data_IF_789045193289
#
_entry.id   IF_789045193289
#
_cell.length_a   1.000
_cell.length_b   1.000
_cell.length_c   1.000
_cell.angle_alpha   90.00
_cell.angle_beta   90.00
_cell.angle_gamma   90.00
#
_symmetry.space_group_name_H-M   'P 1'
#
loop_
_entity.id
_entity.type
_entity.pdbx_description
1 polymer ?
#
# COMPACT_ATOMS: atom_id res chain seq x y z
N UNK A 1 16.99 -27.04 4.26
CA UNK A 1 18.56 -26.77 5.27
C UNK A 1 18.57 -25.41 4.88
N UNK A 2 18.49 -24.59 5.81
CA UNK A 2 18.78 -22.78 5.87
C UNK A 2 20.06 -22.70 5.35
N UNK A 3 20.03 -22.25 3.80
CA UNK A 3 21.29 -21.94 3.32
C UNK A 3 21.57 -20.49 3.66
N UNK A 4 21.94 -20.13 4.26
CA UNK A 4 22.66 -18.84 5.06
C UNK A 4 23.90 -19.10 3.80
N UNK A 5 24.10 -17.68 3.15
CA UNK A 5 24.71 -17.13 1.85
C UNK A 5 25.22 -16.22 2.16
N UNK A 6 25.83 -16.23 3.83
CA UNK A 6 26.53 -14.79 3.78
C UNK A 6 27.55 -14.44 3.34
N UNK A 7 27.28 -13.76 2.60
CA UNK A 7 28.50 -13.18 1.23
C UNK A 7 29.45 -12.65 2.08
N UNK A 8 30.59 -12.76 2.37
CA UNK A 8 31.69 -12.18 2.71
C UNK A 8 32.48 -11.18 3.42
N UNK A 9 31.07 -10.93 4.92
CA UNK A 9 31.58 -10.00 5.69
C UNK A 9 30.92 -9.91 6.65
N UNK A 10 31.75 -10.38 7.70
CA UNK A 10 31.57 -10.50 9.34
C UNK A 10 30.55 -9.51 9.66
N UNK A 11 30.74 -8.25 9.27
CA UNK A 11 29.20 -7.50 9.54
C UNK A 11 27.91 -7.44 8.03
N UNK A 12 28.14 -8.27 7.38
CA UNK A 12 26.46 -9.06 6.08
C UNK A 12 25.49 -8.42 6.96
N UNK A 13 25.07 -7.11 5.92
CA UNK A 13 23.39 -7.26 6.94
C UNK A 13 22.64 -7.81 5.75
N UNK A 14 22.46 -8.80 4.78
CA UNK A 14 21.83 -9.50 4.09
C UNK A 14 21.86 -10.90 4.19
N UNK A 15 20.79 -11.45 4.54
CA UNK A 15 20.23 -12.59 4.57
C UNK A 15 19.37 -13.29 3.52
N UNK A 16 19.79 -14.31 2.64
CA UNK A 16 19.58 -15.29 1.79
C UNK A 16 18.57 -16.71 2.18
N UNK A 17 17.30 -15.86 1.99
CA UNK A 17 16.54 -17.42 2.59
C UNK A 17 15.98 -18.35 0.98
N UNK A 18 16.08 -18.74 -0.24
CA UNK A 18 15.59 -18.56 -0.77
C UNK A 18 13.92 -18.78 -1.02
N UNK A 19 13.44 -20.08 -1.30
CA UNK A 19 11.97 -20.13 -1.36
C UNK A 19 11.50 -20.57 -0.30
N UNK A 20 11.23 -19.56 0.75
CA UNK A 20 11.08 -19.82 2.13
C UNK A 20 10.16 -18.95 3.17
N UNK A 21 8.94 -18.71 2.01
CA UNK A 21 8.24 -17.29 2.56
C UNK A 21 7.92 -17.66 3.99
N UNK A 22 7.44 -18.95 4.61
CA UNK A 22 7.05 -19.16 6.26
C UNK A 22 8.20 -18.22 6.72
N UNK A 23 9.28 -19.21 6.46
CA UNK A 23 10.90 -18.80 7.65
C UNK A 23 11.27 -17.55 6.77
N UNK A 24 10.87 -16.31 5.82
CA UNK A 24 11.15 -15.09 5.99
C UNK A 24 10.08 -14.30 7.20
N UNK A 25 9.21 -14.67 7.00
CA UNK A 25 8.03 -13.90 8.10
C UNK A 25 8.82 -14.44 9.81
N UNK A 26 8.62 -15.54 9.94
CA UNK A 26 9.80 -15.65 10.91
C UNK A 26 11.03 -15.10 11.22
N UNK A 27 11.23 -14.61 10.33
CA UNK A 27 12.61 -13.94 10.98
C UNK A 27 12.64 -12.42 10.62
N UNK A 28 11.76 -12.02 10.35
CA UNK A 28 10.82 -10.34 10.12
C UNK A 28 10.53 -10.37 11.74
N UNK A 29 9.96 -10.84 12.11
CA UNK A 29 9.22 -11.30 13.37
C UNK A 29 10.47 -10.90 14.43
N UNK A 30 11.16 -11.85 14.35
CA UNK A 30 12.46 -11.83 15.33
C UNK A 30 13.12 -11.25 15.23
N UNK A 31 13.33 -10.33 13.63
CA UNK A 31 14.31 -8.92 14.13
C UNK A 31 13.53 -7.98 13.98
N UNK A 32 12.07 -7.37 14.01
CA UNK A 32 11.24 -6.71 13.88
C UNK A 32 11.56 -6.67 15.58
N UNK A 33 10.97 -7.73 16.49
CA UNK A 33 11.01 -7.79 18.65
C UNK A 33 12.33 -7.21 18.50
N UNK A 34 13.38 -6.99 18.27
CA UNK A 34 14.59 -6.57 18.58
C UNK A 34 14.72 -5.50 19.50
N UNK A 35 14.10 -4.52 19.53
CA UNK A 35 13.77 -3.25 20.64
C UNK A 35 13.49 -4.07 22.16
N UNK A 36 12.23 -4.41 22.08
CA UNK A 36 11.67 -4.70 23.33
C UNK A 36 12.34 -6.18 23.54
N UNK A 37 13.59 -6.70 22.72
CA UNK A 37 13.88 -7.91 23.48
C UNK A 37 15.58 -7.71 24.08
N UNK A 38 16.48 -6.96 23.23
CA UNK A 38 17.47 -6.21 23.11
C UNK A 38 17.61 -5.17 23.72
N UNK A 39 16.92 -3.89 23.36
CA UNK A 39 16.87 -2.91 23.64
C UNK A 39 17.33 -2.25 22.68
N UNK A 40 18.12 -2.40 21.29
CA UNK A 40 18.19 -2.23 20.03
C UNK A 40 16.94 -2.35 18.64
N UNK A 41 16.63 -1.47 18.38
CA UNK A 41 15.91 -1.56 17.23
C UNK A 41 16.88 -1.92 15.92
N UNK A 42 16.34 -2.76 15.17
CA UNK A 42 16.34 -2.98 14.01
C UNK A 42 15.55 -2.82 12.99
N UNK A 43 15.84 -2.69 11.99
CA UNK A 43 15.00 -1.83 10.74
C UNK A 43 14.88 -3.03 9.62
N UNK A 44 14.49 -4.79 10.09
CA UNK A 44 14.23 -5.09 8.81
C UNK A 44 13.13 -4.95 7.42
N UNK A 45 14.13 -5.40 6.48
CA UNK A 45 13.33 -5.43 5.03
C UNK A 45 13.43 -6.58 4.54
N UNK A 46 12.51 -7.32 4.63
CA UNK A 46 11.70 -8.35 3.73
C UNK A 46 11.37 -8.43 2.79
N UNK A 47 11.87 -9.34 1.12
CA UNK A 47 11.01 -9.09 0.10
C UNK A 47 10.97 -10.52 -0.10
N UNK A 48 9.50 -10.70 -0.54
CA UNK A 48 8.83 -11.69 -1.13
C UNK A 48 8.53 -11.35 -2.23
N UNK A 49 7.55 -12.92 -3.22
CA UNK A 49 7.29 -12.69 -4.43
C UNK A 49 5.71 -13.06 -4.14
N UNK A 50 5.01 -11.76 -4.30
CA UNK A 50 3.44 -11.70 -3.82
C UNK A 50 2.79 -12.62 -4.01
N UNK A 51 2.35 -13.04 -4.72
CA UNK A 51 1.43 -14.45 -5.04
C UNK A 51 1.87 -15.29 -4.09
N UNK A 52 2.88 -15.75 -3.64
CA UNK A 52 3.39 -16.67 -2.10
C UNK A 52 3.37 -16.02 -0.91
N UNK A 53 2.83 -14.63 -0.43
CA UNK A 53 2.87 -14.45 0.41
C UNK A 53 1.76 -15.08 1.55
N UNK A 54 0.42 -15.81 1.00
CA UNK A 54 -0.59 -16.64 1.37
C UNK A 54 0.41 -17.71 2.04
N UNK A 55 1.40 -18.21 1.69
CA UNK A 55 2.25 -19.44 2.01
C UNK A 55 2.74 -19.23 3.68
N UNK A 56 2.99 -18.40 4.39
CA UNK A 56 3.39 -18.30 5.87
C UNK A 56 2.54 -16.89 6.68
N UNK A 57 1.55 -16.90 5.66
CA UNK A 57 0.17 -16.03 6.16
C UNK A 57 0.29 -16.29 7.82
N UNK A 58 -0.16 -17.11 8.58
CA UNK A 58 -0.05 -17.91 9.98
C UNK A 58 1.38 -16.43 10.85
N UNK A 59 2.31 -16.99 10.26
CA UNK A 59 3.95 -16.05 10.67
C UNK A 59 3.58 -14.66 10.81
N UNK A 60 2.94 -14.44 9.63
CA UNK A 60 3.50 -12.67 9.12
C UNK A 60 1.77 -12.01 10.20
N UNK A 61 0.80 -12.89 10.47
CA UNK A 61 -0.18 -12.36 11.39
C UNK A 61 0.35 -12.69 12.72
N UNK A 62 0.75 -13.33 13.52
CA UNK A 62 1.70 -13.52 14.70
C UNK A 62 2.59 -12.72 14.34
N UNK A 63 3.69 -12.21 13.92
CA UNK A 63 4.89 -11.08 13.71
C UNK A 63 3.51 -10.15 14.16
N UNK A 64 2.52 -9.83 13.36
CA UNK A 64 1.73 -8.17 13.64
C UNK A 64 1.24 -8.25 15.00
N UNK A 65 0.92 -9.02 15.49
CA UNK A 65 0.10 -9.88 16.82
C UNK A 65 0.78 -9.37 17.77
N UNK A 66 2.66 -9.69 17.52
CA UNK A 66 3.61 -9.40 18.56
C UNK A 66 3.94 -7.91 18.30
N UNK A 67 3.46 -7.05 18.16
CA UNK A 67 3.79 -5.98 17.59
C UNK A 67 5.33 -6.09 17.23
N UNK A 68 6.11 -6.94 15.99
CA UNK A 68 6.99 -6.45 15.48
C UNK A 68 6.70 -5.64 14.45
N UNK A 69 8.14 -5.39 14.23
CA UNK A 69 7.79 -4.16 13.29
C UNK A 69 9.21 -4.03 12.40
N UNK A 70 8.55 -4.75 10.64
CA UNK A 70 9.24 -4.60 9.56
C UNK A 70 8.93 -4.22 8.73
N UNK A 71 9.71 -3.89 7.54
CA UNK A 71 8.94 -3.56 6.33
C UNK A 71 8.85 -4.80 5.38
N UNK A 72 7.78 -4.90 4.78
CA UNK A 72 7.76 -6.18 3.97
C UNK A 72 7.06 -5.83 2.29
N UNK A 73 8.28 -6.28 1.42
CA UNK A 73 8.17 -5.88 0.01
C UNK A 73 7.63 -6.74 -0.84
N UNK A 74 6.89 -6.79 -1.12
CA UNK A 74 6.48 -7.50 -1.79
C UNK A 74 6.33 -7.23 -3.63
N UNK A 75 6.91 -8.72 -4.26
CA UNK A 75 7.03 -8.04 -5.74
C UNK A 75 7.84 -9.22 -6.48
N UNK A 76 7.46 -9.45 -7.71
CA UNK A 76 6.50 -8.76 -8.33
C UNK A 76 4.89 -8.85 -8.07
N UNK A 77 3.83 -8.28 -8.57
CA UNK A 77 2.36 -8.18 -7.97
C UNK A 77 1.63 -7.87 -9.06
N UNK A 78 0.39 -8.07 -8.52
CA UNK A 78 -0.70 -8.11 -9.68
C UNK A 78 -1.22 -8.51 -10.91
N UNK A 79 -1.61 -8.16 -11.75
CA UNK A 79 -2.45 -8.45 -12.88
C UNK A 79 -0.87 -8.50 -14.06
N UNK A 80 0.42 -7.25 -13.61
CA UNK A 80 1.62 -6.91 -14.33
C UNK A 80 2.04 -8.69 -14.66
N UNK A 81 1.48 -9.31 -13.72
CA UNK A 81 2.36 -10.48 -13.84
C UNK A 81 1.26 -11.64 -14.58
N UNK A 82 0.68 -11.72 -15.67
CA UNK A 82 -0.71 -12.00 -16.96
C UNK A 82 0.15 -12.87 -17.44
N UNK A 83 1.48 -12.17 -18.01
CA UNK A 83 2.24 -13.24 -18.99
C UNK A 83 3.15 -14.76 -18.62
N UNK A 84 3.27 -14.76 -17.02
CA UNK A 84 3.54 -16.08 -16.28
C UNK A 84 2.20 -16.84 -15.93
N UNK A 85 1.18 -16.25 -15.96
CA UNK A 85 0.17 -16.94 -15.82
C UNK A 85 -1.09 -16.73 -14.71
N UNK A 86 -2.25 -17.13 -14.88
CA UNK A 86 -3.08 -16.59 -13.97
C UNK A 86 -2.67 -16.82 -12.28
N UNK A 87 -2.49 -17.87 -12.29
CA UNK A 87 -1.55 -18.15 -10.97
C UNK A 87 -0.71 -17.71 -10.07
N UNK A 88 -0.06 -16.51 -10.78
CA UNK A 88 1.00 -15.53 -10.44
C UNK A 88 0.24 -14.24 -10.12
N UNK A 89 -0.73 -14.04 -10.54
CA UNK A 89 -1.50 -12.28 -10.88
C UNK A 89 -1.84 -11.98 -9.61
N UNK A 90 -1.45 -12.80 -8.11
CA UNK A 90 -1.97 -12.34 -6.93
C UNK A 90 -3.08 -11.51 -6.41
N UNK A 91 -4.21 -11.60 -7.12
CA UNK A 91 -5.60 -10.50 -7.17
C UNK A 91 -5.99 -10.67 -5.94
N UNK A 92 -5.53 -11.48 -4.80
CA UNK A 92 -5.91 -10.90 -3.24
C UNK A 92 -4.92 -10.98 -2.04
N UNK A 93 -4.19 -10.49 -2.66
CA UNK A 93 -3.01 -9.77 -1.41
C UNK A 93 -3.05 -8.62 -0.96
N UNK A 94 -3.77 -7.97 -1.92
CA UNK A 94 -4.46 -6.31 -1.59
C UNK A 94 -4.97 -6.56 -0.18
N UNK A 95 -6.00 -7.70 -0.26
CA UNK A 95 -7.18 -7.84 1.19
C UNK A 95 -6.23 -8.34 2.18
N UNK A 96 -5.16 -8.52 2.14
CA UNK A 96 -4.01 -8.85 3.66
C UNK A 96 -3.50 -7.98 3.93
N UNK A 97 -3.45 -6.64 3.50
CA UNK A 97 -3.11 -5.40 3.94
C UNK A 97 -4.07 -5.04 4.55
N UNK A 98 -5.25 -4.78 3.95
CA UNK A 98 -6.71 -4.35 5.31
C UNK A 98 -7.52 -4.83 5.66
N UNK A 99 -7.15 -6.53 6.08
CA UNK A 99 -7.57 -7.45 6.82
C UNK A 99 -6.60 -7.52 8.06
N UNK A 100 -5.41 -6.99 8.03
CA UNK A 100 -4.18 -7.17 9.03
C UNK A 100 -3.90 -5.73 10.25
N UNK A 101 -4.45 -6.35 10.95
CA UNK A 101 -3.84 -5.22 12.26
C UNK A 101 -2.19 -5.25 12.69
N UNK A 102 -2.26 -4.15 12.86
CA UNK A 102 -0.72 -4.10 12.58
C UNK A 102 -0.17 -4.01 11.59
N UNK A 103 -0.50 -3.91 10.31
CA UNK A 103 0.49 -3.85 9.43
C UNK A 103 -0.42 -2.38 8.47
N UNK A 104 0.40 -1.67 7.91
CA UNK A 104 -0.08 -0.61 7.05
C UNK A 104 0.26 -0.65 5.41
N UNK A 105 -0.69 -1.30 4.77
CA UNK A 105 -0.46 -1.57 3.20
C UNK A 105 -0.09 -0.24 2.08
N UNK A 106 0.37 -0.38 1.68
CA UNK A 106 0.95 0.69 0.47
C UNK A 106 0.75 0.12 -1.26
N UNK A 107 0.27 0.76 -1.93
CA UNK A 107 0.88 0.11 -3.53
C UNK A 107 0.91 1.38 -4.29
N UNK A 108 2.08 1.45 -4.49
CA UNK A 108 2.48 2.79 -5.10
C UNK A 108 2.39 2.35 -6.80
N UNK A 109 2.02 3.63 -7.75
CA UNK A 109 2.48 3.91 -8.77
C UNK A 109 3.88 4.08 -9.74
N UNK A 110 3.96 4.97 -8.46
CA UNK A 110 5.35 5.97 -9.46
C UNK A 110 6.40 5.97 -8.60
N UNK A 111 7.56 5.80 -8.91
CA UNK A 111 9.31 6.06 -7.86
C UNK A 111 8.83 7.12 -6.76
N UNK A 112 8.39 8.18 -6.79
CA UNK A 112 8.10 9.54 -6.37
C UNK A 112 7.25 9.22 -5.16
N UNK A 113 6.38 8.17 -5.44
CA UNK A 113 5.48 7.95 -4.18
C UNK A 113 5.89 6.56 -3.59
N UNK A 114 6.54 5.82 -3.94
CA UNK A 114 7.76 4.73 -3.59
C UNK A 114 8.56 5.06 -2.52
N UNK A 115 9.45 6.49 -2.94
CA UNK A 115 10.11 7.28 -2.07
C UNK A 115 9.62 8.05 -0.93
N UNK A 116 8.47 8.47 -1.01
CA UNK A 116 7.55 9.20 0.26
C UNK A 116 7.01 8.00 0.94
N UNK A 117 6.62 7.06 0.77
CA UNK A 117 6.14 5.63 1.37
C UNK A 117 7.57 5.23 1.93
N UNK A 118 8.48 5.05 1.36
CA UNK A 118 9.87 4.31 1.86
C UNK A 118 10.07 5.35 3.16
N UNK A 119 10.64 6.26 2.95
CA UNK A 119 10.81 7.43 4.01
C UNK A 119 9.85 6.96 5.06
N UNK A 120 8.63 7.30 4.71
CA UNK A 120 7.47 6.99 6.09
C UNK A 120 7.20 5.83 6.57
N UNK A 121 7.56 5.02 6.15
CA UNK A 121 7.81 3.43 6.37
C UNK A 121 8.81 3.67 7.48
N UNK A 122 10.13 3.70 7.42
CA UNK A 122 11.19 4.02 8.04
C UNK A 122 11.04 4.71 9.18
N UNK A 123 10.45 5.85 9.52
CA UNK A 123 10.21 6.69 10.95
C UNK A 123 8.65 5.95 11.36
N UNK A 124 7.79 5.14 10.68
CA UNK A 124 6.59 4.66 10.95
C UNK A 124 7.14 3.56 12.04
N UNK A 125 8.48 2.82 11.45
CA UNK A 125 8.85 1.29 12.23
C UNK A 125 9.44 2.01 13.36
N UNK A 126 9.81 3.10 13.81
CA UNK A 126 10.75 3.66 15.02
C UNK A 126 10.02 4.28 16.02
N UNK A 127 8.40 4.93 15.41
CA UNK A 127 7.63 5.67 16.42
C UNK A 127 7.29 4.51 17.07
N UNK A 128 6.69 4.95 18.67
CA UNK A 128 6.15 4.61 19.90
C UNK A 128 5.03 3.97 19.23
N UNK A 129 3.79 4.43 18.15
CA UNK A 129 2.88 4.23 18.04
C UNK A 129 2.77 3.65 16.44
N UNK A 130 3.90 3.17 15.95
CA UNK A 130 4.24 2.36 14.74
C UNK A 130 3.96 1.21 14.67
N UNK A 131 4.06 0.65 13.58
CA UNK A 131 3.94 -0.70 13.10
C UNK A 131 4.52 -1.55 11.68
N UNK A 132 4.18 -2.63 11.41
CA UNK A 132 4.92 -3.09 10.26
C UNK A 132 4.21 -2.82 8.80
N UNK A 133 4.90 -2.21 7.90
CA UNK A 133 4.53 -1.82 6.91
C UNK A 133 4.75 -2.87 5.47
N UNK A 134 3.67 -2.82 4.53
CA UNK A 134 3.61 -3.81 3.44
C UNK A 134 3.48 -2.75 2.30
N UNK A 135 4.52 -3.43 1.47
CA UNK A 135 4.64 -2.49 0.33
C UNK A 135 4.40 -3.50 -0.64
N UNK A 136 3.38 -3.24 -1.80
CA UNK A 136 2.99 -4.06 -2.66
C UNK A 136 3.79 -3.64 -4.33
N UNK A 137 4.66 -3.77 -4.83
CA UNK A 137 5.40 -3.32 -5.86
C UNK A 137 5.09 -3.97 -7.05
N UNK A 138 5.06 -3.24 -8.11
CA UNK A 138 5.22 -3.78 -9.47
C UNK A 138 6.94 -3.72 -10.25
N UNK A 139 7.03 -5.00 -11.26
CA UNK A 139 7.90 -4.52 -11.71
C UNK A 139 7.76 -3.87 -13.30
N UNK A 140 6.79 -3.41 -13.53
CA UNK A 140 6.36 -2.73 -14.42
C UNK A 140 6.85 -1.58 -15.16
N UNK A 141 7.52 -0.73 -16.21
CA UNK A 141 8.06 0.23 -16.61
C UNK A 141 6.49 1.08 -16.53
N UNK A 142 6.72 2.33 -15.77
CA UNK A 142 5.69 3.06 -15.58
C UNK A 142 6.23 4.30 -15.57
N UNK A 143 5.80 5.76 -17.15
CA UNK A 143 6.48 6.62 -17.16
C UNK A 143 5.96 7.66 -15.73
N UNK A 144 7.20 8.42 -15.22
CA UNK A 144 6.45 9.14 -13.95
C UNK A 144 5.81 10.58 -14.94
N UNK A 145 4.85 11.02 -14.10
CA UNK A 145 4.16 11.92 -14.24
C UNK A 145 4.73 13.59 -13.18
N UNK A 146 4.37 14.33 -13.85
CA UNK A 146 4.59 15.63 -12.83
C UNK A 146 3.55 15.90 -11.75
N UNK A 147 3.89 16.42 -10.53
CA UNK A 147 3.20 16.42 -9.81
C UNK A 147 3.03 18.27 -9.20
N UNK A 148 1.59 18.76 -9.68
CA UNK A 148 1.39 19.71 -9.86
C UNK A 148 0.70 20.37 -7.73
N UNK A 149 0.64 19.77 -7.26
CA UNK A 149 -0.04 19.89 -5.82
C UNK A 149 1.72 20.07 -5.14
N UNK A 150 1.92 20.71 -3.79
CA UNK A 150 3.10 20.70 -3.32
C UNK A 150 2.67 19.26 -1.74
N UNK A 151 1.52 19.63 -1.41
CA UNK A 151 0.95 18.55 -0.72
C UNK A 151 0.49 17.37 -0.90
N UNK A 152 0.58 16.71 -1.84
CA UNK A 152 0.20 15.40 -2.62
C UNK A 152 1.04 14.21 -1.65
N UNK A 153 2.42 14.59 -1.17
CA UNK A 153 2.46 13.62 -0.51
C UNK A 153 2.02 13.08 0.95
N UNK A 154 1.72 14.25 1.67
CA UNK A 154 0.36 14.14 2.75
C UNK A 154 -0.55 13.39 2.51
N UNK A 155 -1.20 13.76 1.45
CA UNK A 155 -2.48 12.89 0.62
C UNK A 155 -2.19 11.62 0.78
N UNK A 156 -1.36 11.56 -0.46
CA UNK A 156 -0.92 10.33 0.00
C UNK A 156 -0.32 9.39 0.54
N UNK A 157 0.43 9.28 1.91
CA UNK A 157 0.51 9.22 3.32
C UNK A 157 -0.97 8.86 3.73
N UNK A 158 -1.79 9.39 3.73
CA UNK A 158 -2.96 9.47 4.16
C UNK A 158 -4.34 8.34 3.75
N UNK A 159 -3.60 8.03 2.27
CA UNK A 159 -3.77 6.43 1.64
C UNK A 159 -4.58 6.98 0.37
N UNK A 160 -4.52 8.50 -0.44
CA UNK A 160 -4.68 8.39 -1.83
C UNK A 160 -4.43 9.92 -1.73
N UNK A 161 -4.90 10.57 -3.43
CA UNK A 161 -4.83 11.97 -3.58
C UNK A 161 -5.02 12.23 -4.96
N UNK A 162 -5.83 13.55 -5.58
CA UNK A 162 -5.89 13.71 -6.26
C UNK A 162 -4.75 13.95 -7.92
N UNK A 163 -4.83 13.03 -8.71
CA UNK A 163 -3.54 13.21 -9.52
C UNK A 163 -4.04 13.96 -10.96
N UNK A 164 -5.42 14.01 -10.60
CA UNK A 164 -6.35 15.36 -11.19
C UNK A 164 -7.16 15.77 -10.88
N UNK A 165 -7.49 16.69 -10.03
CA UNK A 165 -8.43 17.19 -9.20
C UNK A 165 -9.95 17.49 -9.96
N UNK A 166 -10.89 16.98 -9.72
CA UNK A 166 -12.40 17.20 -10.33
C UNK A 166 -12.74 18.82 -10.51
N UNK A 167 -13.58 19.05 -11.12
CA UNK A 167 -14.11 20.68 -10.92
C UNK A 167 -15.08 20.63 -10.05
N UNK A 168 -15.45 21.06 -8.74
CA UNK A 168 -16.58 21.29 -8.38
C UNK A 168 -17.93 21.31 -9.06
N UNK A 169 -18.31 19.79 -8.00
CA UNK A 169 -19.60 19.32 -8.58
C UNK A 169 -19.41 18.62 -10.04
N UNK A 170 -18.37 17.90 -9.96
CA UNK A 170 -18.32 16.71 -11.03
C UNK A 170 -18.74 15.55 -11.28
N UNK A 171 -19.20 15.19 -12.18
CA UNK A 171 -20.38 14.34 -12.09
C UNK A 171 -19.66 12.55 -12.52
N UNK A 172 -18.37 12.65 -12.43
CA UNK A 172 -17.34 11.15 -12.38
C UNK A 172 -16.24 11.42 -11.93
N UNK A 173 -16.00 10.47 -11.53
CA UNK A 173 -14.00 10.28 -11.37
C UNK A 173 -13.70 8.95 -12.11
N UNK A 174 -12.19 8.77 -12.16
CA UNK A 174 -12.17 7.44 -12.41
C UNK A 174 -11.10 7.15 -11.27
N UNK A 175 -10.59 5.78 -10.69
CA UNK A 175 -10.27 5.67 -9.58
C UNK A 175 -9.23 4.54 -9.84
N UNK A 176 -7.91 5.14 -9.26
CA UNK A 176 -6.61 3.88 -9.48
C UNK A 176 -5.98 3.55 -8.40
N UNK A 177 -5.78 2.42 -8.71
CA UNK A 177 -4.91 1.68 -7.64
C UNK A 177 -3.10 0.64 -7.75
N UNK A 178 -2.12 1.50 -7.69
CA UNK A 178 -0.50 0.97 -8.05
C UNK A 178 -0.75 0.93 -9.68
N UNK A 179 -0.49 -0.32 -10.45
CA UNK A 179 0.43 -0.82 -11.60
C UNK A 179 -0.60 -0.13 -12.63
N UNK A 180 -1.72 -0.19 -12.54
CA UNK A 180 -2.89 0.56 -13.46
C UNK A 180 -2.96 1.68 -13.75
N UNK A 181 -1.93 2.85 -12.97
CA UNK A 181 -2.30 3.99 -13.50
C UNK A 181 -2.13 4.46 -14.85
N UNK A 182 -1.12 3.67 -16.06
CA UNK A 182 -0.91 4.15 -17.22
C UNK A 182 -2.61 4.06 -17.87
N UNK A 183 -3.24 3.02 -17.60
CA UNK A 183 -4.36 2.72 -18.77
C UNK A 183 -5.52 3.69 -17.82
N UNK A 184 -5.77 4.05 -16.36
CA UNK A 184 -6.32 5.20 -16.03
C UNK A 184 -6.45 6.35 -16.45
N UNK A 185 -5.08 6.85 -16.49
CA UNK A 185 -4.24 7.91 -17.38
C UNK A 185 -5.16 8.11 -18.83
N UNK A 186 -4.33 7.03 -19.53
CA UNK A 186 -5.13 6.96 -20.75
C UNK A 186 -6.78 7.19 -20.65
N UNK A 187 -7.38 6.29 -20.20
CA UNK A 187 -9.01 6.40 -20.06
C UNK A 187 -9.42 8.15 -19.46
N UNK A 188 -8.73 8.84 -18.43
CA UNK A 188 -9.04 9.78 -18.31
C UNK A 188 -8.66 10.67 -19.24
N UNK A 189 -7.53 10.86 -19.99
CA UNK A 189 -7.39 11.58 -21.20
C UNK A 189 -8.50 11.41 -22.16
N UNK A 190 -8.91 10.16 -22.83
CA UNK A 190 -10.05 10.02 -23.67
C UNK A 190 -11.08 10.70 -23.36
N UNK A 191 -11.74 10.80 -22.32
CA UNK A 191 -12.98 11.16 -21.81
C UNK A 191 -13.04 12.45 -21.16
N UNK A 192 -11.72 13.19 -20.99
CA UNK A 192 -12.16 14.81 -20.04
C UNK A 192 -12.69 15.44 -21.03
N UNK A 193 -12.53 15.35 -22.47
CA UNK A 193 -13.63 16.59 -23.25
C UNK A 193 -14.84 16.21 -22.79
N UNK A 194 -15.32 15.02 -23.26
CA UNK A 194 -16.92 14.54 -23.22
C UNK A 194 -17.22 14.73 -21.54
N UNK A 195 -16.28 14.34 -20.53
CA UNK A 195 -17.14 14.79 -19.39
C UNK A 195 -16.37 15.84 -18.54
N UNK A 196 -16.34 16.87 -18.45
CA UNK A 196 -15.87 18.60 -18.12
C UNK A 196 -15.21 18.09 -16.44
N UNK A 197 -14.43 18.43 -16.52
CA UNK A 197 -13.86 18.10 -14.43
C UNK A 197 -14.09 16.85 -14.12
N UNK A 198 -13.85 15.97 -15.23
CA UNK A 198 -13.84 14.43 -14.50
C UNK A 198 -12.62 14.39 -13.57
N UNK A 199 -12.65 13.92 -12.66
CA UNK A 199 -11.27 14.07 -11.87
C UNK A 199 -10.45 12.01 -12.22
N UNK A 200 -9.19 12.44 -11.70
CA UNK A 200 -8.78 11.33 -11.70
C UNK A 200 -7.89 10.73 -10.30
N UNK A 201 -8.65 9.93 -9.12
CA UNK A 201 -7.85 9.69 -8.10
C UNK A 201 -7.05 8.60 -7.75
N UNK A 202 -5.53 9.08 -7.24
CA UNK A 202 -4.80 7.95 -7.14
C UNK A 202 -5.18 7.24 -5.43
N UNK A 203 -5.35 6.21 -5.39
CA UNK A 203 -5.64 5.03 -3.89
C UNK A 203 -4.23 4.55 -4.10
N UNK A 204 -3.57 5.10 -2.95
CA UNK A 204 -2.35 4.46 -2.67
C UNK A 204 -2.01 3.71 -1.24
N UNK A 205 -3.16 3.35 -0.37
CA UNK A 205 -3.25 3.10 0.39
C UNK A 205 -5.08 3.05 0.71
N UNK A 206 -5.62 1.69 0.16
CA UNK A 206 -7.41 0.89 0.43
C UNK A 206 -7.16 0.91 2.13
N UNK A 207 -6.58 0.23 2.28
CA UNK A 207 -6.36 -0.07 4.33
C UNK A 207 -6.52 1.70 4.98
N UNK A 208 -5.80 2.53 4.55
CA UNK A 208 -5.53 3.70 5.65
C UNK A 208 -6.98 4.43 5.00
N UNK A 209 -7.79 4.30 4.01
CA UNK A 209 -8.70 4.77 3.60
C UNK A 209 -9.83 4.22 4.78
N UNK A 210 -10.07 2.76 4.51
CA UNK A 210 -11.15 2.23 5.16
C UNK A 210 -11.09 2.22 6.45
N UNK A 211 -9.77 2.14 7.39
CA UNK A 211 -9.63 2.52 8.59
C UNK A 211 -10.03 3.95 8.90
N UNK A 212 -9.60 5.04 8.28
CA UNK A 212 -10.09 6.44 8.34
C UNK A 212 -11.52 6.60 8.56
N UNK A 213 -11.80 6.00 7.26
CA UNK A 213 -13.33 5.87 7.11
C UNK A 213 -14.18 5.27 8.27
N UNK A 214 -13.70 4.11 8.77
CA UNK A 214 -14.69 3.34 9.74
C UNK A 214 -14.67 4.16 10.86
N UNK A 215 -13.36 4.55 11.04
CA UNK A 215 -13.27 5.42 12.72
C UNK A 215 -14.11 6.78 12.85
N UNK A 216 -14.00 7.23 11.75
CA UNK A 216 -14.84 8.47 11.07
C UNK A 216 -16.51 8.11 11.47
N UNK A 217 -16.76 7.06 10.86
CA UNK A 217 -18.18 6.75 11.25
C UNK A 217 -18.28 6.03 12.69
N UNK A 218 -17.41 5.37 13.67
CA UNK A 218 -17.61 4.93 14.86
C UNK A 218 -17.59 5.86 15.77
N UNK A 219 -17.08 7.26 15.42
CA UNK A 219 -16.63 8.65 16.00
C UNK A 219 -18.64 9.02 16.13
N UNK A 220 -18.79 9.51 14.83
CA UNK A 220 -19.98 10.22 14.74
C UNK A 220 -21.27 9.29 15.09
N UNK A 221 -21.05 7.97 15.39
CA UNK A 221 -22.13 7.21 15.92
C UNK A 221 -22.24 6.84 17.59
N UNK A 222 -20.99 7.30 18.21
CA UNK A 222 -20.59 7.01 19.58
C UNK A 222 -20.80 8.58 20.62
N UNK A 223 -20.38 9.62 19.53
CA UNK A 223 -20.27 10.64 20.81
C UNK A 223 -20.86 11.58 19.40
N UNK A 224 -21.64 11.75 18.43
CA UNK A 224 -22.41 12.94 17.99
C UNK A 224 -21.25 14.27 17.07
N UNK A 225 -19.92 13.21 17.16
CA UNK A 225 -18.72 14.30 16.64
C UNK A 225 -18.55 14.81 14.91
N UNK A 226 -18.67 15.42 14.17
CA UNK A 226 -18.51 15.70 12.88
C UNK A 226 -17.34 15.17 12.65
N UNK A 227 -16.63 14.46 12.66
CA UNK A 227 -15.44 13.82 12.08
C UNK A 227 -15.71 13.01 10.78
N UNK A 228 -14.75 14.19 9.93
CA UNK A 228 -14.47 13.47 8.49
C UNK A 228 -13.09 12.52 8.41
N UNK A 229 -13.60 11.73 7.46
CA UNK A 229 -12.20 10.94 7.21
C UNK A 229 -11.68 11.48 5.65
N UNK A 230 -10.52 11.19 5.32
CA UNK A 230 -9.68 11.46 4.40
C UNK A 230 -10.26 11.20 3.07
N UNK A 231 -11.08 10.14 3.25
CA UNK A 231 -11.69 9.63 1.42
C UNK A 231 -12.90 10.47 1.19
N UNK A 232 -13.80 10.98 2.64
CA UNK A 232 -15.10 12.06 2.35
C UNK A 232 -14.57 13.54 2.42
N UNK A 233 -13.42 13.58 2.35
CA UNK A 233 -12.65 15.30 2.13
C UNK A 233 -12.08 15.21 0.66
N UNK A 234 -11.51 14.44 0.16
CA UNK A 234 -11.69 13.46 -1.03
C UNK A 234 -12.64 14.12 -2.39
N UNK A 235 -14.34 12.98 -1.50
CA UNK A 235 -14.80 12.73 -2.47
C UNK A 235 -15.71 14.64 -2.37
N UNK A 236 -15.36 15.09 -1.33
CA UNK A 236 -16.57 16.52 -1.82
C UNK A 236 -16.73 17.47 -2.41
N UNK A 237 -15.75 17.27 -3.58
CA UNK A 237 -16.14 18.45 -4.08
C UNK A 237 -16.56 17.69 -5.83
N UNK A 238 -16.72 16.10 -5.31
CA UNK A 238 -18.12 15.24 -6.20
C UNK A 238 -19.41 15.62 -5.92
N UNK A 239 -20.21 15.93 -7.05
CA UNK A 239 -21.71 15.75 -7.12
C UNK A 239 -22.01 14.63 -6.29
N UNK A 240 -23.31 14.76 -5.30
CA UNK A 240 -23.94 13.79 -5.33
C UNK A 240 -24.62 12.63 -6.09
N UNK A 241 -24.38 11.63 -6.03
CA UNK A 241 -24.86 10.04 -6.65
C UNK A 241 -23.70 10.21 -8.18
N UNK A 242 -21.86 11.44 -7.85
CA UNK A 242 -21.46 11.54 -8.99
C UNK A 242 -21.06 9.56 -9.05
N UNK A 243 -20.61 9.11 -10.38
CA UNK A 243 -19.96 7.75 -10.81
C UNK A 243 -18.96 7.71 -11.05
N UNK A 244 -18.59 6.58 -9.71
CA UNK A 244 -16.89 6.20 -9.67
C UNK A 244 -16.64 5.19 -10.15
N UNK A 245 -16.05 5.04 -11.43
CA UNK A 245 -14.89 3.92 -12.07
C UNK A 245 -13.81 3.51 -11.46
N UNK A 246 -13.96 2.06 -10.92
CA UNK A 246 -12.62 1.94 -10.22
C UNK A 246 -11.85 0.96 -11.01
N UNK A 247 -10.39 1.26 -10.91
CA UNK A 247 -9.68 0.10 -11.88
C UNK A 247 -8.51 -0.64 -10.75
N UNK A 248 -8.57 -1.51 -10.57
CA UNK A 248 -7.38 -2.11 -9.77
C UNK A 248 -6.54 -3.51 -10.13
N UNK A 249 -5.63 -3.64 -9.64
CA UNK A 249 -4.54 -5.11 -10.30
C UNK A 249 -5.26 -5.90 -8.89
N UNK A 250 -5.87 -5.72 -8.62
CA UNK A 250 -6.78 -6.67 -7.32
C UNK A 250 -7.94 -7.40 -7.55
N UNK A 251 -8.46 -8.50 -6.86
CA UNK A 251 -10.29 -8.60 -6.80
C UNK A 251 -10.94 -7.40 -6.29
N UNK A 252 -11.69 -7.16 -7.04
CA UNK A 252 -13.13 -5.88 -5.99
C UNK A 252 -13.60 -6.98 -5.52
N UNK A 253 -13.21 -6.16 -3.92
CA UNK A 253 -14.06 -6.46 -2.87
C UNK A 253 -15.34 -6.52 -2.35
#
# INVERSE_FOLDING_TARGET
>A
GLVLLAHHLAAGQHIELGIAENNLFLLLAALGLSAPLFGTRLLPVGTVYDPFIARGLDALNYGCYQDARFLLVATPSGLTLGPEGGAHQSINTPLIGMGQPGLTAFEPAFADELTAMMRWSFDHLQADDGGSVYLRLTTRNIAQVPRDNSDWEAQLLAGGYWLRAPAPGASAAIVYCGAIAPEAIAAWEMLADDLPGLGLLAVTSPDLLHRGWSAARASRWGRGAHTQSHIETLLADLAPGAGLVTDIAGSPA
#
